data_IF_750132368651
#
_entry.id   IF_750132368651
#
_cell.length_a   1.000
_cell.length_b   1.000
_cell.length_c   1.000
_cell.angle_alpha   90.00
_cell.angle_beta   90.00
_cell.angle_gamma   90.00
#
_symmetry.space_group_name_H-M   'P 1'
#
loop_
_entity.id
_entity.type
_entity.pdbx_description
1 polymer ?
#
# COMPACT_ATOMS: atom_id res chain seq x y z
N UNK A 1 28.07 28.95 -16.78
CA UNK A 1 26.81 29.21 -15.50
C UNK A 1 25.31 28.81 -16.38
N UNK A 2 24.96 27.73 -16.36
CA UNK A 2 23.70 27.07 -16.64
C UNK A 2 22.60 26.50 -15.55
N UNK A 3 20.99 26.98 -15.21
CA UNK A 3 20.88 26.42 -13.84
C UNK A 3 20.14 25.16 -14.34
N UNK A 4 20.35 24.05 -14.03
CA UNK A 4 19.28 22.93 -14.11
C UNK A 4 17.73 23.15 -13.88
N UNK A 5 17.67 22.36 -14.65
CA UNK A 5 15.61 21.78 -14.86
C UNK A 5 15.35 20.68 -13.37
N UNK A 6 14.32 21.18 -12.99
CA UNK A 6 13.82 20.49 -11.98
C UNK A 6 13.27 19.35 -13.03
N UNK A 7 13.00 17.67 -12.77
CA UNK A 7 12.72 16.76 -13.02
C UNK A 7 10.79 17.04 -12.22
N UNK A 8 10.08 17.15 -13.37
CA UNK A 8 8.78 16.91 -12.66
C UNK A 8 8.64 15.19 -13.63
N UNK A 9 8.70 14.78 -11.94
CA UNK A 9 7.76 13.09 -12.55
C UNK A 9 6.22 13.21 -12.70
N UNK A 10 5.92 12.93 -14.16
CA UNK A 10 4.39 12.95 -14.64
C UNK A 10 4.26 11.72 -14.10
N UNK A 11 3.19 11.23 -13.87
CA UNK A 11 2.43 10.08 -13.19
C UNK A 11 1.71 9.43 -15.01
N UNK A 12 2.32 8.32 -15.25
CA UNK A 12 1.42 7.76 -16.49
C UNK A 12 0.14 7.25 -16.38
N UNK A 13 -0.26 7.46 -14.95
CA UNK A 13 -2.08 6.98 -15.05
C UNK A 13 -2.66 8.38 -15.93
N UNK A 14 -2.80 7.67 -16.90
CA UNK A 14 -3.66 9.01 -17.88
C UNK A 14 -5.30 7.87 -17.15
N UNK A 15 -5.99 9.33 -17.13
CA UNK A 15 -7.58 9.06 -17.27
C UNK A 15 -8.28 10.09 -18.19
N UNK A 16 -8.72 9.00 -19.06
CA UNK A 16 -8.95 9.50 -20.77
C UNK A 16 -10.80 9.68 -20.05
N UNK A 17 -11.63 10.29 -20.09
CA UNK A 17 -13.27 10.42 -19.91
C UNK A 17 -13.81 11.16 -20.98
N UNK A 18 -14.45 10.66 -21.51
CA UNK A 18 -14.85 11.18 -22.94
C UNK A 18 -16.09 11.78 -22.46
N UNK A 19 -16.17 13.37 -22.81
CA UNK A 19 -16.82 14.34 -22.28
C UNK A 19 -17.87 14.31 -23.73
N UNK A 20 -19.37 14.32 -23.57
CA UNK A 20 -19.80 14.98 -25.16
C UNK A 20 -19.60 16.18 -26.06
N UNK A 21 -18.73 17.18 -25.94
CA UNK A 21 -19.00 18.10 -26.93
C UNK A 21 -17.84 17.51 -27.68
N UNK A 22 -18.66 17.46 -29.05
CA UNK A 22 -17.93 17.34 -30.81
C UNK A 22 -17.57 15.97 -30.46
N UNK A 23 -18.30 14.42 -30.53
CA UNK A 23 -18.03 13.61 -31.91
C UNK A 23 -19.24 12.61 -31.23
N UNK A 24 -19.82 11.93 -32.45
CA UNK A 24 -20.86 10.87 -32.33
C UNK A 24 -20.13 9.60 -31.92
N UNK A 25 -20.16 8.74 -31.14
CA UNK A 25 -20.45 7.23 -30.60
C UNK A 25 -19.99 6.47 -31.52
N UNK A 26 -20.01 5.67 -32.66
CA UNK A 26 -20.22 4.67 -32.93
C UNK A 26 -21.15 3.45 -32.07
N UNK A 27 -22.28 3.63 -32.40
CA UNK A 27 -23.18 2.78 -31.29
C UNK A 27 -22.57 1.05 -31.41
N UNK A 28 -22.09 0.42 -32.50
CA UNK A 28 -21.79 -0.66 -33.00
C UNK A 28 -20.40 -1.19 -32.42
N UNK A 29 -19.80 -1.19 -30.81
CA UNK A 29 -18.60 -1.73 -30.05
C UNK A 29 -19.39 -2.91 -29.21
N UNK A 30 -20.83 -2.87 -29.10
CA UNK A 30 -21.37 -2.83 -27.30
C UNK A 30 -22.42 -3.41 -27.60
N UNK A 31 -22.20 -4.68 -27.76
CA UNK A 31 -23.88 -5.51 -28.08
C UNK A 31 -24.71 -6.22 -27.12
N UNK A 32 -24.20 -6.19 -25.34
CA UNK A 32 -24.46 -6.75 -24.26
C UNK A 32 -25.18 -5.41 -23.60
N UNK A 33 -25.47 -3.97 -23.93
CA UNK A 33 -26.38 -3.51 -23.39
C UNK A 33 -28.16 -3.97 -22.85
N UNK A 34 -27.89 -4.00 -21.80
CA UNK A 34 -29.83 -4.34 -21.75
C UNK A 34 -30.53 -3.31 -22.55
N UNK A 35 -31.39 -3.35 -22.82
CA UNK A 35 -32.14 -2.49 -23.61
C UNK A 35 -32.99 -1.82 -22.16
N UNK A 36 -32.47 -0.94 -21.89
CA UNK A 36 -33.21 0.11 -21.41
C UNK A 36 -33.03 1.43 -21.84
N UNK A 37 -33.87 1.92 -22.40
CA UNK A 37 -34.30 3.54 -22.46
C UNK A 37 -33.95 4.26 -21.39
N UNK A 38 -33.23 5.01 -21.44
CA UNK A 38 -32.98 5.93 -20.27
C UNK A 38 -31.18 6.03 -19.93
N UNK A 39 -30.73 7.75 -20.26
CA UNK A 39 -29.33 7.83 -19.68
C UNK A 39 -28.43 7.73 -19.98
N UNK A 40 -27.31 8.06 -20.17
CA UNK A 40 -25.85 8.30 -20.90
C UNK A 40 -24.61 9.03 -19.58
N UNK A 41 -24.41 7.75 -18.95
CA UNK A 41 -23.22 8.49 -17.89
C UNK A 41 -21.98 8.61 -19.00
N UNK A 42 -20.94 9.32 -18.31
CA UNK A 42 -19.70 9.54 -18.91
C UNK A 42 -18.52 8.30 -18.73
N UNK A 43 -18.13 7.93 -19.69
CA UNK A 43 -17.33 6.58 -19.29
C UNK A 43 -15.33 7.21 -18.95
N UNK A 44 -15.49 6.83 -18.07
CA UNK A 44 -13.71 6.96 -17.78
C UNK A 44 -12.86 6.04 -17.83
N UNK A 45 -11.82 6.24 -18.05
CA UNK A 45 -10.86 4.98 -18.10
C UNK A 45 -9.59 5.53 -17.95
N UNK A 46 -9.11 4.26 -16.70
CA UNK A 46 -7.63 4.55 -16.03
C UNK A 46 -6.78 3.33 -16.65
N UNK A 47 -5.83 4.18 -17.09
CA UNK A 47 -4.88 3.02 -17.98
C UNK A 47 -3.70 2.81 -16.82
N UNK A 48 -3.55 1.54 -16.32
CA UNK A 48 -2.67 0.98 -15.66
C UNK A 48 -1.31 0.00 -16.32
N UNK A 49 -0.24 -0.15 -16.58
CA UNK A 49 0.45 -0.56 -17.34
C UNK A 49 0.31 -1.91 -17.63
N UNK A 50 -0.41 -2.81 -17.23
CA UNK A 50 -0.67 -4.02 -17.04
C UNK A 50 -2.08 -4.29 -17.69
N UNK A 51 -3.46 -3.55 -16.99
CA UNK A 51 -4.44 -3.66 -17.78
C UNK A 51 -5.53 -2.50 -17.68
N UNK A 52 -6.00 -1.83 -18.80
CA UNK A 52 -6.81 -1.41 -19.06
C UNK A 52 -8.41 -1.30 -17.81
N UNK A 53 -8.14 -0.27 -17.20
CA UNK A 53 -9.63 -0.48 -16.30
C UNK A 53 -10.61 0.70 -16.68
N UNK A 54 -11.61 0.28 -16.85
CA UNK A 54 -13.19 1.43 -17.23
C UNK A 54 -13.91 1.13 -16.37
N UNK A 55 -14.30 2.31 -16.23
CA UNK A 55 -15.24 2.65 -14.86
C UNK A 55 -16.26 3.15 -15.39
N UNK A 56 -17.57 3.17 -14.74
CA UNK A 56 -18.61 4.46 -15.00
C UNK A 56 -19.77 4.07 -14.24
N UNK A 57 -20.48 5.07 -13.95
CA UNK A 57 -21.56 5.20 -12.68
C UNK A 57 -23.27 5.18 -13.45
N UNK A 58 -24.12 4.59 -12.84
CA UNK A 58 -25.49 4.72 -13.32
C UNK A 58 -26.16 5.36 -12.30
N UNK A 59 -26.85 6.29 -12.31
CA UNK A 59 -27.77 7.47 -11.24
C UNK A 59 -28.51 8.07 -11.94
N UNK A 60 -29.92 7.95 -10.90
CA UNK A 60 -30.59 8.73 -10.94
C UNK A 60 -30.58 10.00 -11.78
N UNK A 61 -29.73 10.67 -11.25
CA UNK A 61 -28.84 12.27 -11.82
C UNK A 61 -27.71 11.87 -12.32
N UNK A 62 -27.27 12.93 -13.89
CA UNK A 62 -26.09 12.81 -14.18
C UNK A 62 -24.54 13.51 -12.94
N UNK A 63 -25.14 14.41 -12.33
CA UNK A 63 -23.98 15.11 -11.46
C UNK A 63 -23.69 13.73 -10.45
N UNK A 64 -24.64 12.95 -9.74
CA UNK A 64 -24.47 11.69 -8.99
C UNK A 64 -23.50 11.08 -9.49
N UNK A 65 -23.70 10.41 -10.51
CA UNK A 65 -23.28 9.69 -11.56
C UNK A 65 -21.52 9.96 -12.04
N UNK A 66 -21.38 11.28 -12.25
CA UNK A 66 -20.08 12.48 -12.64
C UNK A 66 -19.56 12.28 -11.22
N UNK A 67 -20.09 12.69 -9.89
CA UNK A 67 -19.17 13.14 -8.68
C UNK A 67 -18.89 11.85 -8.04
N UNK A 68 -19.75 10.12 -8.55
CA UNK A 68 -19.56 8.90 -7.91
C UNK A 68 -18.02 8.83 -8.63
N UNK A 69 -18.15 8.84 -10.01
CA UNK A 69 -16.71 8.75 -11.24
C UNK A 69 -15.29 9.41 -10.74
N UNK A 70 -15.72 10.93 -10.34
CA UNK A 70 -14.48 11.40 -10.05
C UNK A 70 -14.28 11.39 -8.56
N UNK A 71 -15.10 10.75 -7.66
CA UNK A 71 -14.68 10.20 -6.40
C UNK A 71 -13.43 9.01 -6.51
N UNK A 72 -14.08 7.88 -7.12
CA UNK A 72 -13.65 6.70 -7.40
C UNK A 72 -11.76 6.97 -8.38
N UNK A 73 -12.08 8.18 -8.74
CA UNK A 73 -11.04 8.33 -9.94
C UNK A 73 -9.85 8.99 -8.93
N UNK A 74 -10.13 9.58 -8.20
CA UNK A 74 -9.30 10.08 -6.52
C UNK A 74 -8.84 9.44 -5.45
N UNK A 75 -9.83 8.58 -5.57
CA UNK A 75 -9.34 7.12 -4.94
C UNK A 75 -8.27 6.44 -5.17
N UNK A 76 -8.48 6.12 -6.62
CA UNK A 76 -7.25 5.59 -7.15
C UNK A 76 -6.22 6.37 -7.48
N UNK A 77 -5.70 7.92 -7.09
CA UNK A 77 -4.94 8.42 -7.36
C UNK A 77 -4.19 9.21 -8.26
N UNK A 78 -6.14 8.62 -9.37
CA UNK A 78 -5.80 9.38 -10.74
C UNK A 78 -6.07 10.96 -10.48
N UNK A 79 -4.84 11.89 -11.12
CA UNK A 79 -4.48 13.43 -11.38
C UNK A 79 -5.86 13.36 -12.40
N UNK A 80 -7.41 13.40 -11.99
CA UNK A 80 -8.26 14.32 -12.65
C UNK A 80 -8.63 15.58 -11.83
N UNK A 81 -7.90 16.34 -12.23
CA UNK A 81 -7.75 18.30 -11.67
C UNK A 81 -7.30 18.86 -12.51
N UNK A 82 -7.69 18.96 -13.35
CA UNK A 82 -7.18 20.25 -14.32
C UNK A 82 -8.19 21.59 -14.04
N UNK A 83 -9.31 20.79 -13.27
CA UNK A 83 -10.12 22.60 -12.85
C UNK A 83 -9.72 22.49 -11.21
N UNK A 84 -9.11 23.90 -10.62
CA UNK A 84 -8.19 23.00 -8.90
C UNK A 84 -9.25 23.33 -8.27
N UNK A 85 -11.03 23.79 -8.51
CA UNK A 85 -11.74 23.42 -7.39
C UNK A 85 -12.80 22.27 -7.47
N UNK A 86 -13.08 21.68 -8.41
CA UNK A 86 -13.85 20.20 -8.46
C UNK A 86 -13.31 19.10 -7.47
N UNK A 87 -11.61 18.98 -7.90
CA UNK A 87 -10.74 18.80 -7.12
C UNK A 87 -10.18 18.80 -5.31
N UNK A 88 -10.72 19.96 -5.52
CA UNK A 88 -10.08 20.65 -3.79
C UNK A 88 -11.88 20.19 -3.30
N UNK A 89 -12.98 20.10 -3.94
CA UNK A 89 -14.07 19.62 -2.82
C UNK A 89 -14.39 17.98 -3.14
N UNK A 90 -13.59 17.13 -3.87
CA UNK A 90 -13.61 15.49 -3.62
C UNK A 90 -12.37 15.43 -2.68
N UNK A 91 -11.43 16.40 -3.10
CA UNK A 91 -10.15 16.01 -1.65
C UNK A 91 -10.39 16.21 -0.53
N UNK A 92 -11.30 17.60 -0.20
CA UNK A 92 -12.03 17.57 0.88
C UNK A 92 -12.94 16.35 1.51
N UNK A 93 -13.67 16.22 0.51
CA UNK A 93 -14.82 15.25 1.14
C UNK A 93 -14.11 13.97 1.14
N UNK A 94 -13.02 13.34 0.85
CA UNK A 94 -11.93 12.32 1.33
C UNK A 94 -11.44 12.41 3.05
N UNK A 95 -10.82 14.01 2.95
CA UNK A 95 -10.65 14.00 4.21
C UNK A 95 -11.69 13.56 5.09
N UNK A 96 -12.56 14.21 4.83
CA UNK A 96 -13.68 13.63 5.99
C UNK A 96 -14.33 12.61 6.18
N UNK A 97 -13.91 11.49 4.87
CA UNK A 97 -14.27 10.22 5.03
C UNK A 97 -13.18 9.88 5.85
N UNK A 98 -11.94 10.15 5.63
CA UNK A 98 -11.13 9.34 5.72
C UNK A 98 -10.96 9.49 7.68
N UNK A 99 -11.40 10.86 8.48
CA UNK A 99 -11.68 11.37 9.72
C UNK A 99 -12.74 10.14 10.36
N UNK A 100 -13.38 9.40 9.47
CA UNK A 100 -14.58 8.37 9.88
C UNK A 100 -15.93 8.99 9.71
N UNK A 101 -16.45 9.65 9.28
CA UNK A 101 -17.56 10.01 8.26
C UNK A 101 -18.10 9.11 7.93
N UNK A 102 -19.14 8.74 7.50
CA UNK A 102 -19.56 7.57 6.51
C UNK A 102 -20.14 8.33 5.35
N UNK A 103 -20.18 7.20 3.98
CA UNK A 103 -19.92 8.56 2.70
C UNK A 103 -21.69 8.70 2.74
N UNK A 104 -22.43 7.56 3.83
CA UNK A 104 -24.14 7.93 3.54
C UNK A 104 -24.18 9.64 4.49
N UNK A 105 -23.38 9.49 5.37
CA UNK A 105 -23.51 10.84 5.90
C UNK A 105 -23.38 12.28 5.53
N UNK A 106 -21.78 11.82 4.22
CA UNK A 106 -22.08 12.97 3.70
C UNK A 106 -22.74 13.63 2.23
N UNK A 107 -22.88 12.15 1.79
CA UNK A 107 -23.52 12.13 0.13
C UNK A 107 -24.52 10.76 0.62
N UNK A 108 -25.68 10.92 0.70
CA UNK A 108 -27.03 10.02 0.67
C UNK A 108 -27.36 9.60 -0.52
N UNK A 109 -27.29 10.47 -1.78
CA UNK A 109 -27.53 10.93 -2.74
C UNK A 109 -26.25 9.58 -3.78
N UNK A 110 -25.20 9.57 -3.12
CA UNK A 110 -24.32 8.55 -3.43
C UNK A 110 -24.35 7.47 -3.25
N UNK A 111 -24.45 7.26 -1.91
CA UNK A 111 -24.70 6.21 -1.25
C UNK A 111 -25.82 5.19 -1.26
N UNK A 112 -27.10 5.18 -1.51
CA UNK A 112 -27.77 4.50 -2.28
C UNK A 112 -28.12 4.59 -3.43
N UNK A 113 -28.45 3.51 -4.54
CA UNK A 113 -29.31 4.37 -6.16
C UNK A 113 -28.16 4.53 -6.41
N UNK A 114 -26.73 4.51 -6.69
CA UNK A 114 -25.63 5.01 -7.71
C UNK A 114 -25.34 3.16 -7.93
N UNK A 115 -25.49 2.62 -8.96
CA UNK A 115 -24.89 1.25 -10.15
C UNK A 115 -23.55 2.00 -10.22
N UNK A 116 -22.51 1.00 -9.62
CA UNK A 116 -21.03 1.44 -10.30
C UNK A 116 -20.52 0.49 -10.83
N UNK A 117 -19.84 0.07 -12.01
CA UNK A 117 -19.21 -0.61 -12.52
C UNK A 117 -17.39 -0.40 -12.98
N UNK A 118 -16.62 -1.53 -12.66
CA UNK A 118 -15.41 -1.69 -13.20
C UNK A 118 -15.18 -2.78 -13.70
N UNK A 119 -14.96 -2.54 -14.61
CA UNK A 119 -14.18 -3.35 -16.34
C UNK A 119 -12.75 -3.36 -16.09
N UNK A 120 -12.09 -4.62 -16.01
CA UNK A 120 -10.88 -4.65 -16.10
C UNK A 120 -10.49 -5.32 -17.55
N UNK A 121 -9.52 -4.89 -18.46
CA UNK A 121 -9.26 -5.41 -19.60
C UNK A 121 -7.87 -5.56 -19.50
N UNK A 122 -7.51 -7.09 -20.23
CA UNK A 122 -6.04 -7.52 -20.41
C UNK A 122 -5.70 -7.32 -22.29
N UNK A 123 -4.88 -7.16 -22.57
CA UNK A 123 -4.99 -7.13 -24.30
C UNK A 123 -4.23 -8.70 -24.33
N UNK A 124 -4.84 -9.07 -24.91
CA UNK A 124 -4.64 -10.48 -25.10
C UNK A 124 -3.91 -10.85 -26.68
N UNK A 125 -2.84 -10.27 -27.61
CA UNK A 125 -2.79 -9.97 -28.89
C UNK A 125 -4.02 -9.17 -29.54
N UNK A 126 -4.31 -9.74 -30.11
CA UNK A 126 -5.79 -8.98 -31.22
C UNK A 126 -6.93 -9.04 -30.79
N UNK A 127 -6.73 -9.37 -29.83
CA UNK A 127 -7.86 -9.47 -28.64
C UNK A 127 -8.21 -8.86 -27.54
N UNK A 128 -9.52 -8.24 -27.18
CA UNK A 128 -9.34 -8.03 -25.58
C UNK A 128 -9.97 -8.98 -24.50
N UNK A 129 -9.65 -8.82 -23.62
CA UNK A 129 -9.63 -10.60 -22.56
C UNK A 129 -10.22 -9.70 -21.28
N UNK A 130 -11.90 -9.56 -21.26
CA UNK A 130 -12.13 -9.49 -19.87
C UNK A 130 -11.75 -10.23 -18.49
N UNK A 131 -10.79 -9.11 -17.68
CA UNK A 131 -9.97 -10.06 -16.71
C UNK A 131 -11.02 -10.08 -15.54
N UNK A 132 -11.28 -9.00 -15.01
CA UNK A 132 -12.42 -8.53 -13.93
C UNK A 132 -13.54 -8.07 -13.96
N UNK A 133 -15.03 -8.04 -13.72
CA UNK A 133 -16.20 -7.25 -13.76
C UNK A 133 -16.47 -7.19 -11.99
N UNK A 134 -16.97 -6.26 -12.22
CA UNK A 134 -17.92 -5.15 -10.81
C UNK A 134 -18.57 -4.70 -11.07
N UNK A 135 -19.41 -5.20 -10.49
CA UNK A 135 -21.51 -4.45 -10.43
C UNK A 135 -21.71 -4.78 -9.29
N UNK A 136 -21.53 -3.21 -8.45
CA UNK A 136 -21.94 -2.63 -7.17
C UNK A 136 -22.72 -1.28 -7.23
N UNK A 137 -23.43 -1.14 -5.73
CA UNK A 137 -23.28 -0.02 -5.25
C UNK A 137 -22.12 0.73 -5.22
N UNK A 138 -22.31 1.93 -5.21
CA UNK A 138 -21.04 2.94 -5.14
C UNK A 138 -20.62 2.79 -3.67
N UNK A 139 -21.74 3.06 -2.78
CA UNK A 139 -21.59 3.07 -1.37
C UNK A 139 -20.66 2.43 -0.67
N UNK A 140 -20.80 0.99 -1.26
CA UNK A 140 -20.18 -0.16 -0.91
C UNK A 140 -18.66 -0.32 -1.30
N UNK A 141 -18.82 0.11 -2.82
CA UNK A 141 -17.27 -0.12 -2.81
C UNK A 141 -16.58 1.05 -2.58
N UNK A 142 -17.22 2.67 -2.48
CA UNK A 142 -16.16 3.54 -1.70
C UNK A 142 -16.20 3.03 0.09
N UNK A 143 -16.95 2.26 0.64
CA UNK A 143 -16.61 1.72 1.97
C UNK A 143 -15.56 0.20 2.02
N UNK A 144 -15.41 -0.13 0.61
CA UNK A 144 -14.44 -1.56 0.79
C UNK A 144 -12.87 -0.68 0.37
N UNK A 145 -12.77 0.53 -0.47
CA UNK A 145 -11.37 1.60 -0.68
C UNK A 145 -11.07 1.85 0.75
N UNK A 146 -11.89 2.84 1.34
CA UNK A 146 -12.02 3.33 2.69
C UNK A 146 -11.18 1.83 3.86
N UNK A 147 -11.59 0.67 4.23
CA UNK A 147 -11.39 0.25 4.83
C UNK A 147 -9.95 -0.96 3.93
N UNK A 148 -9.39 -0.65 2.66
CA UNK A 148 -8.67 -0.85 2.23
C UNK A 148 -7.61 0.13 2.53
N UNK A 149 -7.74 1.01 2.78
CA UNK A 149 -7.08 2.54 3.00
C UNK A 149 -6.33 2.47 4.85
N UNK A 150 -7.59 1.92 5.49
CA UNK A 150 -7.75 2.14 6.87
C UNK A 150 -6.17 0.92 7.55
N UNK A 151 -6.58 -0.18 6.66
CA UNK A 151 -6.14 -1.29 6.72
C UNK A 151 -4.40 -0.47 6.51
N UNK A 152 -3.86 0.03 5.70
CA UNK A 152 -2.69 0.58 4.79
C UNK A 152 -2.43 1.61 6.17
N UNK A 153 -2.72 2.24 7.03
CA UNK A 153 -2.74 3.49 7.86
C UNK A 153 -0.94 2.72 9.19
N UNK A 154 -0.41 3.31 8.89
CA UNK A 154 1.16 2.85 9.40
C UNK A 154 1.76 4.03 9.91
N UNK A 155 2.23 4.11 11.34
CA UNK A 155 2.94 5.25 12.03
C UNK A 155 4.37 4.71 11.70
N UNK A 156 5.48 5.28 11.59
CA UNK A 156 5.23 7.06 10.92
C UNK A 156 4.39 6.48 9.45
N UNK A 157 3.97 7.18 9.03
CA UNK A 157 3.41 7.64 7.54
C UNK A 157 4.26 7.21 6.12
N UNK A 158 3.64 7.24 5.09
CA UNK A 158 4.47 7.00 3.82
C UNK A 158 4.51 8.90 3.76
N UNK A 159 5.26 9.02 2.68
CA UNK A 159 5.76 10.59 2.13
C UNK A 159 4.50 11.29 1.48
N UNK A 160 4.10 10.51 1.12
CA UNK A 160 2.45 10.59 0.55
C UNK A 160 1.49 10.03 0.74
N UNK A 161 1.11 10.99 1.46
CA UNK A 161 -0.23 10.75 2.20
C UNK A 161 -1.65 10.20 1.55
N UNK A 162 -1.82 10.32 0.24
CA UNK A 162 -2.42 9.34 -0.87
C UNK A 162 -1.67 8.87 -1.82
N UNK A 163 -0.80 7.47 -1.75
CA UNK A 163 -0.29 7.22 -2.58
C UNK A 163 -1.17 6.23 -3.63
N UNK A 164 -1.14 6.90 -5.18
CA UNK A 164 -1.65 6.39 -5.71
C UNK A 164 -2.04 4.50 -5.66
N UNK A 165 -2.61 4.02 -6.62
CA UNK A 165 -2.79 2.73 -6.63
C UNK A 165 -1.51 2.22 -7.38
N UNK A 166 -1.46 3.10 -8.55
CA UNK A 166 -0.09 3.05 -9.47
C UNK A 166 1.44 2.77 -8.86
N UNK A 167 1.40 4.21 -7.79
CA UNK A 167 2.57 4.36 -6.77
C UNK A 167 2.56 2.87 -5.88
N UNK A 168 1.68 2.16 -5.35
CA UNK A 168 1.92 1.32 -4.79
C UNK A 168 2.40 -0.63 -5.36
N UNK A 169 1.83 0.14 -6.60
CA UNK A 169 2.12 -1.25 -7.46
C UNK A 169 4.00 -1.18 -8.11
N UNK A 170 4.22 0.26 -8.14
CA UNK A 170 5.41 0.40 -8.16
C UNK A 170 6.49 -0.03 -7.41
N UNK A 171 6.28 0.00 -6.21
CA UNK A 171 6.85 -0.81 -5.30
C UNK A 171 7.02 -2.41 -4.83
N UNK A 172 6.53 -2.85 -5.43
CA UNK A 172 6.43 -4.55 -6.33
C UNK A 172 7.41 -4.78 -6.87
N UNK A 173 7.95 -3.79 -7.78
CA UNK A 173 8.81 -4.22 -9.13
C UNK A 173 10.08 -3.83 -8.81
N UNK A 174 10.99 -4.67 -9.36
CA UNK A 174 12.48 -4.28 -9.49
C UNK A 174 12.89 -2.96 -9.70
N UNK A 175 13.41 -2.21 -9.32
CA UNK A 175 14.13 -1.27 -9.30
C UNK A 175 13.10 0.22 -9.58
N UNK A 176 11.82 -0.28 -9.39
CA UNK A 176 10.38 0.44 -9.21
C UNK A 176 10.48 0.55 -11.03
N UNK A 177 10.79 -0.07 -11.77
CA UNK A 177 10.52 -0.25 -12.84
C UNK A 177 9.22 -0.44 -13.34
N UNK A 178 7.97 0.25 -14.34
CA UNK A 178 7.17 -0.38 -14.28
C UNK A 178 6.85 -1.71 -15.62
N UNK A 179 7.86 -1.63 -16.56
CA UNK A 179 8.02 -2.78 -17.14
C UNK A 179 7.69 -4.04 -16.34
N UNK A 180 8.67 -4.02 -14.61
CA UNK A 180 8.82 -5.52 -14.16
C UNK A 180 7.91 -5.48 -13.55
N UNK A 181 6.78 -4.98 -13.70
CA UNK A 181 5.46 -5.67 -12.50
C UNK A 181 5.09 -6.31 -13.08
N UNK A 182 4.55 -7.68 -11.75
CA UNK A 182 4.37 -8.74 -11.92
C UNK A 182 3.06 -8.90 -12.81
N UNK A 183 3.19 -9.44 -14.14
CA UNK A 183 1.57 -9.58 -15.23
C UNK A 183 0.63 -10.11 -14.09
N UNK A 184 -0.43 -9.96 -13.96
CA UNK A 184 -1.66 -10.18 -13.56
C UNK A 184 -1.83 -9.41 -11.98
N UNK A 185 -0.89 -9.09 -11.43
CA UNK A 185 -1.08 -8.21 -9.59
C UNK A 185 -1.59 -7.56 -9.42
N UNK A 186 -1.59 -6.62 -10.87
CA UNK A 186 -2.62 -4.99 -10.54
C UNK A 186 -3.46 -5.56 -10.83
N UNK A 187 -4.46 -6.22 -11.91
CA UNK A 187 -5.78 -6.50 -11.48
C UNK A 187 -6.37 -7.43 -10.50
N UNK A 188 -5.61 -8.65 -10.15
CA UNK A 188 -6.27 -9.23 -9.22
C UNK A 188 -6.13 -8.82 -8.02
N UNK A 189 -5.17 -7.93 -7.81
CA UNK A 189 -4.88 -6.53 -6.61
C UNK A 189 -5.91 -6.04 -6.25
N UNK A 190 -6.74 -5.16 -7.07
CA UNK A 190 -7.42 -3.88 -7.72
C UNK A 190 -9.34 -5.10 -7.10
N UNK A 191 -9.05 -6.22 -7.84
CA UNK A 191 -10.28 -6.47 -7.99
C UNK A 191 -10.22 -7.17 -6.37
N UNK A 192 -9.48 -7.45 -5.47
CA UNK A 192 -9.63 -8.09 -4.27
C UNK A 192 -9.38 -6.74 -3.28
N UNK A 193 -8.81 -5.66 -3.39
CA UNK A 193 -9.52 -4.52 -3.15
C UNK A 193 -11.38 -3.87 -3.00
N UNK A 194 -11.58 -3.84 -4.24
CA UNK A 194 -13.22 -3.60 -4.42
C UNK A 194 -14.12 -4.45 -4.05
N UNK A 195 -13.78 -6.15 -4.21
CA UNK A 195 -14.60 -6.84 -4.12
C UNK A 195 -14.61 -7.06 -2.14
N UNK A 196 -13.30 -6.40 -1.43
CA UNK A 196 -12.89 -6.89 -0.15
C UNK A 196 -12.27 -8.39 0.10
N UNK A 197 -11.70 -8.94 -0.81
CA UNK A 197 -11.68 -10.29 -0.55
C UNK A 197 -10.09 -10.26 -0.03
N UNK A 198 -9.50 -11.77 -0.01
CA UNK A 198 -8.46 -12.01 0.69
C UNK A 198 -7.49 -11.19 -0.48
N UNK A 199 -6.36 -10.58 -0.28
CA UNK A 199 -5.59 -9.98 -0.80
C UNK A 199 -4.53 -11.60 -1.62
N UNK A 200 -3.86 -11.22 -3.21
CA UNK A 200 -3.62 -12.68 -3.94
C UNK A 200 -1.84 -12.46 -3.36
N UNK A 201 -1.90 -13.76 -2.20
CA UNK A 201 -0.65 -14.19 -1.79
C UNK A 201 0.69 -13.77 -2.96
N UNK A 202 0.36 -13.79 -3.86
CA UNK A 202 1.72 -13.34 -4.87
C UNK A 202 2.17 -11.88 -4.59
N UNK A 203 1.22 -10.93 -3.89
CA UNK A 203 2.02 -10.00 -3.38
C UNK A 203 2.63 -9.78 -2.01
N UNK A 204 2.44 -10.61 -1.13
CA UNK A 204 3.02 -10.91 -0.24
C UNK A 204 4.21 -11.55 -0.37
N UNK A 205 4.74 -12.33 -1.60
CA UNK A 205 5.69 -13.56 -1.80
C UNK A 205 6.79 -12.28 -2.50
N UNK A 206 6.52 -11.14 -3.36
CA UNK A 206 6.72 -9.90 -4.03
C UNK A 206 7.53 -9.24 -3.13
N UNK A 207 6.71 -8.43 -1.69
CA UNK A 207 6.84 -8.05 -1.11
C UNK A 207 8.02 -7.92 -0.31
N UNK A 208 8.04 -9.57 0.15
CA UNK A 208 9.05 -9.73 1.18
C UNK A 208 10.04 -10.20 0.37
N UNK A 209 10.22 -10.29 -1.05
CA UNK A 209 11.62 -10.34 -1.86
C UNK A 209 12.24 -9.48 -2.02
N UNK A 210 11.46 -8.14 -2.32
CA UNK A 210 11.94 -7.18 -2.79
C UNK A 210 12.20 -6.37 -1.66
N UNK A 211 11.90 -6.39 -0.30
CA UNK A 211 12.82 -5.71 0.90
C UNK A 211 13.67 -6.55 1.45
N UNK A 212 14.32 -7.67 0.44
CA UNK A 212 15.19 -8.41 1.03
C UNK A 212 15.98 -8.18 -0.20
N UNK A 213 15.79 -7.96 -1.45
CA UNK A 213 16.71 -7.31 -2.48
C UNK A 213 17.06 -5.91 -3.13
N UNK A 214 15.86 -5.86 -2.48
CA UNK A 214 16.48 -3.53 -2.37
C UNK A 214 16.76 -3.08 -1.26
N UNK A 215 16.79 -3.47 -0.21
CA UNK A 215 17.36 -3.51 0.90
C UNK A 215 16.68 -2.06 1.65
N UNK A 216 15.45 -1.83 1.23
CA UNK A 216 14.71 -0.64 1.24
C UNK A 216 13.57 -0.93 2.13
N UNK A 217 13.22 -0.71 3.82
CA UNK A 217 12.37 -0.92 3.95
C UNK A 217 11.51 0.19 4.45
N UNK A 218 10.50 0.44 3.61
CA UNK A 218 9.78 1.51 3.33
C UNK A 218 8.24 1.81 3.56
N UNK A 219 7.91 2.90 3.89
CA UNK A 219 6.61 2.85 4.64
C UNK A 219 5.21 2.26 3.91
N UNK A 220 5.04 2.39 2.26
CA UNK A 220 4.49 1.80 1.46
C UNK A 220 4.47 0.39 1.75
N UNK A 221 5.68 -0.35 1.36
CA UNK A 221 6.07 -1.79 1.48
C UNK A 221 5.57 -2.47 2.79
N UNK A 222 5.74 -1.55 4.02
CA UNK A 222 4.92 -2.17 5.07
C UNK A 222 3.66 -1.78 5.48
N UNK A 223 3.17 -1.07 4.97
CA UNK A 223 1.44 -0.62 4.84
C UNK A 223 0.95 -1.37 4.25
N UNK A 224 1.37 -1.84 2.86
CA UNK A 224 0.36 -2.94 2.41
C UNK A 224 0.97 -4.32 3.01
N UNK A 225 2.24 -4.66 3.33
CA UNK A 225 2.25 -6.06 3.89
C UNK A 225 1.54 -6.40 5.44
N UNK A 226 1.33 -5.06 6.07
CA UNK A 226 0.07 -4.61 7.18
C UNK A 226 -1.49 -4.93 6.59
N UNK A 227 -1.67 -4.48 5.59
CA UNK A 227 -2.65 -4.57 5.00
C UNK A 227 -3.31 -6.06 4.69
N UNK A 228 -2.41 -6.41 4.07
CA UNK A 228 -2.38 -7.94 3.66
C UNK A 228 -2.47 -9.06 4.90
N UNK A 229 -1.46 -9.04 5.55
CA UNK A 229 -1.60 -9.71 7.16
C UNK A 229 -3.11 -9.21 7.76
N UNK A 230 -3.97 -7.94 7.76
CA UNK A 230 -4.80 -7.92 8.29
C UNK A 230 -6.11 -8.05 7.88
N UNK A 231 -6.09 -8.66 6.59
CA UNK A 231 -6.96 -8.74 5.31
C UNK A 231 -7.03 -10.25 4.92
N UNK A 232 -5.99 -11.17 5.00
CA UNK A 232 -5.63 -12.42 4.97
C UNK A 232 -5.50 -13.70 5.97
N UNK A 233 -5.22 -13.00 6.95
CA UNK A 233 -4.98 -13.62 8.47
C UNK A 233 -5.75 -13.04 9.69
N UNK A 234 -6.89 -12.99 9.46
CA UNK A 234 -8.08 -12.76 10.49
C UNK A 234 -7.72 -12.33 11.90
N UNK A 235 -6.72 -13.30 12.10
CA UNK A 235 -6.19 -13.53 13.82
C UNK A 235 -4.97 -12.26 14.35
N UNK A 236 -4.27 -12.26 13.34
CA UNK A 236 -3.43 -11.30 13.53
C UNK A 236 -3.84 -9.52 13.33
N UNK A 237 -3.66 -9.04 14.71
CA UNK A 237 -3.95 -7.69 14.72
C UNK A 237 -2.35 -7.10 14.36
N UNK A 238 -2.38 -5.61 13.98
CA UNK A 238 -0.86 -5.55 14.01
C UNK A 238 -1.42 -3.49 13.88
N UNK A 239 -0.79 -3.19 14.65
CA UNK A 239 -0.52 -1.75 15.43
C UNK A 239 -0.52 -1.12 14.13
N UNK A 240 -1.05 0.52 14.08
CA UNK A 240 -0.67 1.58 13.78
C UNK A 240 0.46 2.11 13.72
N UNK A 241 0.75 2.38 15.17
CA UNK A 241 2.16 2.55 15.88
C UNK A 241 3.20 1.51 16.90
N UNK A 242 3.82 1.93 16.93
CA UNK A 242 4.60 0.93 17.92
C UNK A 242 3.83 0.36 19.17
N UNK A 243 3.44 -0.53 18.56
CA UNK A 243 2.83 -1.59 20.21
C UNK A 243 4.37 -2.18 21.18
N UNK A 244 4.28 -1.34 22.25
CA UNK A 244 5.11 -2.26 23.00
C UNK A 244 4.81 -3.49 23.77
N UNK A 245 3.52 -4.10 23.38
CA UNK A 245 2.96 -5.19 24.25
C UNK A 245 2.61 -6.11 23.45
N UNK A 246 2.98 -5.98 22.07
CA UNK A 246 2.70 -6.96 21.43
C UNK A 246 3.84 -8.59 21.24
N UNK A 247 3.71 -9.16 21.60
CA UNK A 247 4.46 -10.86 21.71
C UNK A 247 4.26 -11.92 20.84
N UNK A 248 4.07 -11.15 19.06
CA UNK A 248 4.55 -11.87 18.22
C UNK A 248 5.92 -12.30 18.10
N UNK A 249 6.53 -13.34 17.70
CA UNK A 249 8.12 -13.38 17.47
C UNK A 249 8.57 -12.82 16.42
N UNK A 250 7.51 -13.05 15.16
CA UNK A 250 8.38 -11.69 14.20
C UNK A 250 8.18 -10.45 14.46
N UNK A 251 7.39 -10.15 15.44
CA UNK A 251 7.41 -8.29 15.63
C UNK A 251 8.33 -7.75 16.50
N UNK A 252 8.83 -9.19 17.36
CA UNK A 252 9.59 -8.63 18.15
C UNK A 252 10.67 -8.65 17.71
N UNK A 253 10.85 -9.60 16.84
CA UNK A 253 12.94 -9.77 16.06
C UNK A 253 12.44 -8.66 15.39
N UNK A 254 11.84 -8.30 14.65
CA UNK A 254 11.56 -6.92 14.06
C UNK A 254 12.75 -5.61 14.09
N UNK A 255 11.43 -5.71 15.94
CA UNK A 255 11.92 -4.15 16.96
C UNK A 255 13.59 -4.86 17.48
N UNK A 256 13.60 -6.02 17.87
CA UNK A 256 15.14 -5.91 18.18
C UNK A 256 15.93 -5.63 17.19
N UNK A 257 15.94 -5.75 15.97
CA UNK A 257 16.77 -6.37 14.58
C UNK A 257 16.72 -4.03 14.57
N UNK A 258 16.20 -3.58 14.26
CA UNK A 258 15.52 -2.45 14.68
C UNK A 258 16.28 -1.50 15.77
N UNK A 259 16.61 -1.82 16.76
CA UNK A 259 17.03 -2.00 17.94
C UNK A 259 18.60 -1.69 18.36
N UNK A 260 19.18 -2.63 17.81
CA UNK A 260 20.41 -3.21 17.17
C UNK A 260 21.27 -2.22 15.75
N UNK A 261 20.26 -1.90 14.92
CA UNK A 261 20.71 -1.20 13.86
C UNK A 261 21.31 0.55 14.60
N UNK A 262 20.05 0.97 15.41
CA UNK A 262 20.09 2.25 16.39
C UNK A 262 20.97 2.14 17.21
N UNK A 263 21.42 0.61 17.79
CA UNK A 263 22.88 0.97 18.69
C UNK A 263 24.09 1.27 17.73
N UNK A 264 24.32 0.39 16.65
CA UNK A 264 25.57 0.88 15.80
C UNK A 264 25.49 1.97 15.21
N UNK A 265 24.53 2.48 14.78
CA UNK A 265 24.29 4.22 13.63
C UNK A 265 24.59 4.76 15.58
N UNK A 266 24.29 4.78 15.85
CA UNK A 266 24.87 5.93 17.77
C UNK A 266 26.22 5.35 17.52
N UNK A 267 26.65 4.33 17.78
CA UNK A 267 27.87 4.01 18.52
C UNK A 267 29.19 4.42 17.36
N UNK A 268 28.98 4.77 16.17
CA UNK A 268 29.89 5.09 15.12
C UNK A 268 29.41 6.45 14.01
N UNK A 269 28.24 7.09 14.91
CA UNK A 269 28.38 8.06 14.30
C UNK A 269 27.50 8.68 12.94
N UNK A 270 27.04 7.69 12.32
CA UNK A 270 26.81 7.84 11.24
C UNK A 270 26.85 7.82 9.87
N UNK A 271 28.51 7.48 10.02
CA UNK A 271 29.35 7.01 8.85
C UNK A 271 29.52 5.48 9.03
N UNK A 272 28.67 4.94 8.48
CA UNK A 272 29.27 3.36 8.54
C UNK A 272 29.10 2.91 6.67
N UNK A 273 29.62 2.61 6.24
CA UNK A 273 29.84 1.89 5.52
C UNK A 273 28.84 0.88 4.78
N UNK A 274 28.54 0.11 5.60
CA UNK A 274 27.36 -0.81 5.42
C UNK A 274 26.27 -1.26 7.07
N UNK A 275 25.39 -0.65 7.02
CA UNK A 275 24.42 -1.25 8.40
C UNK A 275 24.45 -2.20 8.19
N UNK A 276 23.35 -2.71 10.00
CA UNK A 276 23.27 -4.20 9.58
C UNK A 276 22.31 -4.55 8.67
N UNK A 277 21.38 -3.70 8.52
CA UNK A 277 20.44 -3.42 7.41
C UNK A 277 20.95 -3.95 6.47
N UNK A 278 21.82 -3.30 5.77
CA UNK A 278 21.86 -3.28 4.10
C UNK A 278 22.66 -4.99 4.02
N UNK A 279 23.18 -5.84 5.09
CA UNK A 279 23.93 -6.98 5.44
C UNK A 279 23.28 -8.23 5.60
N UNK A 280 22.28 -7.98 6.99
CA UNK A 280 21.86 -9.32 7.64
C UNK A 280 20.45 -8.77 7.10
N UNK A 281 19.71 -7.66 6.75
CA UNK A 281 18.09 -7.61 6.65
C UNK A 281 17.37 -9.13 6.33
N UNK A 282 17.92 -9.79 4.71
CA UNK A 282 17.10 -10.88 4.44
C UNK A 282 17.61 -12.26 5.09
N UNK A 283 18.87 -12.16 6.02
CA UNK A 283 18.66 -13.51 6.65
C UNK A 283 18.43 -13.25 7.80
N UNK A 284 17.96 -12.17 8.79
CA UNK A 284 17.20 -12.04 10.01
C UNK A 284 16.11 -12.29 9.74
N UNK A 285 15.31 -11.68 8.98
CA UNK A 285 13.94 -11.40 8.49
C UNK A 285 13.45 -13.25 8.48
N UNK A 286 14.20 -14.25 7.16
CA UNK A 286 14.37 -15.18 7.30
C UNK A 286 14.61 -16.87 8.32
N UNK A 287 15.53 -16.72 8.92
CA UNK A 287 16.64 -17.47 9.30
C UNK A 287 17.01 -16.72 10.63
N UNK A 288 16.55 -16.40 11.92
CA UNK A 288 16.91 -15.39 12.96
C UNK A 288 17.64 -15.85 13.59
N UNK A 289 17.45 -17.27 13.84
CA UNK A 289 18.69 -18.19 14.66
C UNK A 289 19.64 -18.02 14.14
N UNK A 290 20.42 -18.34 12.92
CA UNK A 290 21.47 -18.14 12.23
C UNK A 290 22.34 -17.01 12.64
N UNK A 291 21.53 -15.52 12.60
CA UNK A 291 22.25 -14.75 12.42
C UNK A 291 21.71 -13.68 13.90
N UNK A 292 20.97 -13.90 14.64
CA UNK A 292 21.12 -13.01 15.79
C UNK A 292 22.19 -12.88 16.83
N UNK A 293 22.79 -14.37 17.11
CA UNK A 293 23.55 -14.33 18.08
C UNK A 293 24.52 -14.01 17.71
N UNK A 294 24.78 -13.28 16.28
CA UNK A 294 26.16 -12.99 15.87
C UNK A 294 25.66 -11.16 15.87
N UNK A 295 24.69 -10.35 15.82
CA UNK A 295 24.15 -9.51 15.62
C UNK A 295 24.28 -8.79 17.39
N UNK A 296 24.29 -9.73 18.29
CA UNK A 296 24.33 -9.79 19.67
C UNK A 296 25.11 -9.32 19.97
N UNK A 297 26.60 -10.30 19.89
CA UNK A 297 27.69 -9.97 20.01
C UNK A 297 28.55 -8.51 19.53
N UNK A 298 27.99 -8.32 18.35
CA UNK A 298 28.37 -6.68 17.16
C UNK A 298 27.50 -5.45 18.35
N UNK A 299 26.35 -5.77 18.81
CA UNK A 299 25.82 -4.95 19.29
C UNK A 299 26.35 -4.54 20.96
N UNK A 300 26.54 -5.75 21.66
CA UNK A 300 27.38 -5.35 23.24
C UNK A 300 28.89 -4.80 22.73
N UNK A 301 29.49 -5.06 21.64
CA UNK A 301 30.48 -3.93 21.69
C UNK A 301 30.09 -2.72 21.27
N UNK A 302 29.03 -2.15 20.60
CA UNK A 302 29.00 -1.07 20.68
C UNK A 302 28.00 -0.61 21.49
N UNK A 303 27.20 -1.23 22.36
CA UNK A 303 26.88 -0.58 23.74
C UNK A 303 27.83 -0.09 24.84
N UNK A 304 28.74 -0.94 24.81
CA UNK A 304 30.14 -0.99 25.39
C UNK A 304 30.46 0.83 25.06
N UNK A 305 31.09 1.20 23.72
CA UNK A 305 31.48 2.06 23.40
C UNK A 305 30.41 3.31 23.84
N UNK A 306 28.79 2.78 23.69
CA UNK A 306 27.87 3.98 23.92
C UNK A 306 27.88 3.95 25.71
N UNK A 307 27.94 3.42 26.27
CA UNK A 307 28.38 3.50 27.92
C UNK A 307 28.99 4.40 28.13
N UNK A 308 30.59 4.80 27.32
CA UNK A 308 31.53 5.87 27.34
C UNK A 308 30.88 7.01 26.98
N UNK A 309 30.63 6.97 25.68
CA UNK A 309 30.34 8.28 24.61
C UNK A 309 29.13 8.74 24.63
N UNK A 310 28.09 8.19 24.93
CA UNK A 310 26.55 8.80 25.24
C UNK A 310 26.00 8.21 25.77
N UNK A 311 26.33 8.47 27.19
CA UNK A 311 25.02 6.97 28.26
C UNK A 311 24.08 7.34 28.27
N UNK A 312 22.83 8.34 28.31
CA UNK A 312 21.75 8.55 27.33
C UNK A 312 21.31 7.43 26.65
N UNK A 313 21.78 7.73 25.96
CA UNK A 313 21.49 6.79 24.39
C UNK A 313 21.79 5.53 25.01
N UNK A 314 23.10 5.05 25.29
CA UNK A 314 23.24 3.70 26.23
C UNK A 314 22.04 3.33 26.86
N UNK A 315 21.39 4.07 27.93
CA UNK A 315 20.14 3.57 29.02
C UNK A 315 18.84 3.36 28.06
N UNK A 316 18.57 4.30 27.04
CA UNK A 316 17.28 4.31 26.23
C UNK A 316 17.24 3.32 25.62
N UNK A 317 18.28 2.31 24.41
CA UNK A 317 18.51 1.34 23.84
C UNK A 317 18.56 0.13 24.69
N UNK A 318 19.05 0.08 25.64
CA UNK A 318 19.32 -1.41 27.07
C UNK A 318 18.02 -1.20 27.27
N UNK A 319 17.11 -0.05 27.76
CA UNK A 319 16.21 -0.56 28.04
C UNK A 319 14.90 -1.13 27.13
N UNK A 320 15.56 -0.81 25.96
CA UNK A 320 14.21 -1.06 24.59
C UNK A 320 14.64 -2.51 24.41
N UNK A 321 15.75 -3.41 24.26
CA UNK A 321 16.46 -4.38 24.10
C UNK A 321 15.92 -4.86 25.51
N UNK A 322 16.15 -4.70 26.64
CA UNK A 322 15.74 -5.31 27.46
C UNK A 322 14.19 -5.47 27.88
N UNK A 323 13.14 -4.50 27.25
CA UNK A 323 11.48 -4.92 27.24
C UNK A 323 11.67 -5.70 26.36
N UNK A 324 11.99 -6.15 25.18
CA UNK A 324 11.56 -7.07 24.08
C UNK A 324 12.23 -8.17 24.66
N UNK A 325 12.94 -8.54 25.58
CA UNK A 325 13.54 -9.87 26.17
C UNK A 325 12.34 -10.17 27.43
N UNK A 326 12.10 -9.37 27.87
CA UNK A 326 11.29 -9.52 28.55
C UNK A 326 9.51 -9.75 28.38
N UNK A 327 9.26 -9.50 27.25
CA UNK A 327 8.46 -9.68 26.29
C UNK A 327 8.23 -11.58 25.92
N UNK A 328 9.62 -11.96 25.71
CA UNK A 328 10.00 -12.87 24.80
C UNK A 328 9.90 -13.96 25.30
N UNK A 329 8.83 -15.04 24.95
CA UNK A 329 8.81 -16.56 25.24
C UNK A 329 10.91 -16.50 24.80
N UNK A 330 11.42 -17.31 25.58
CA UNK A 330 12.88 -17.66 25.76
C UNK A 330 12.76 -19.14 24.38
N UNK A 331 12.17 -19.73 24.30
CA UNK A 331 11.92 -20.99 23.86
C UNK A 331 11.87 -20.40 21.99
N UNK A 332 10.94 -19.44 21.82
CA UNK A 332 10.00 -18.94 20.69
C UNK A 332 10.83 -17.98 20.43
N UNK A 333 11.55 -16.92 20.85
CA UNK A 333 11.95 -15.68 20.37
C UNK A 333 12.92 -16.02 19.09
N UNK A 334 14.29 -16.74 19.08
CA UNK A 334 14.57 -17.28 17.95
C UNK A 334 14.29 -18.46 17.68
N UNK A 335 13.52 -18.42 16.79
CA UNK A 335 12.86 -19.63 15.76
C UNK A 335 13.95 -19.95 14.68
N UNK A 336 13.78 -20.90 14.50
CA UNK A 336 15.25 -21.30 12.88
C UNK A 336 14.93 -20.72 11.63
N UNK A 337 13.18 -20.69 11.28
CA UNK A 337 12.56 -19.92 9.86
C UNK A 337 11.92 -19.22 10.52
N UNK A 338 11.11 -17.97 10.33
CA UNK A 338 10.42 -17.23 10.04
C UNK A 338 9.29 -18.07 8.76
N UNK A 339 7.85 -18.09 9.49
CA UNK A 339 6.97 -17.91 7.78
C UNK A 339 6.49 -16.60 7.60
N UNK A 340 6.06 -16.68 6.37
CA UNK A 340 5.57 -15.56 5.64
C UNK A 340 4.68 -14.42 6.61
N UNK A 341 4.07 -14.90 7.19
CA UNK A 341 3.28 -14.10 8.28
C UNK A 341 4.29 -13.51 9.11
N UNK A 342 5.05 -13.99 9.32
CA UNK A 342 6.29 -13.47 10.78
C UNK A 342 7.21 -12.94 10.01
N UNK A 343 7.28 -12.74 8.42
CA UNK A 343 8.42 -12.20 8.11
C UNK A 343 7.64 -10.94 7.93
N UNK A 344 6.39 -10.93 7.48
CA UNK A 344 6.18 -9.75 7.63
C UNK A 344 5.40 -8.98 8.56
N UNK A 345 5.52 -9.72 9.63
CA UNK A 345 5.45 -8.87 11.15
C UNK A 345 6.68 -8.48 11.83
N UNK A 346 7.89 -8.94 11.08
CA UNK A 346 9.39 -8.68 10.90
C UNK A 346 9.43 -7.56 10.66
N UNK A 347 9.07 -7.02 9.19
CA UNK A 347 9.07 -5.90 8.19
C UNK A 347 8.23 -4.50 9.10
N UNK A 348 6.91 -5.03 9.48
CA UNK A 348 6.10 -4.36 10.45
C UNK A 348 6.87 -3.60 11.95
N UNK A 349 7.49 -4.97 12.85
CA UNK A 349 8.15 -4.21 13.95
C UNK A 349 9.53 -3.81 13.96
N UNK A 350 10.16 -3.72 12.70
CA UNK A 350 11.40 -3.00 12.29
C UNK A 350 11.22 -1.80 11.64
N UNK A 351 9.99 -1.33 11.02
CA UNK A 351 9.64 0.14 10.46
C UNK A 351 8.72 0.23 11.70
#
# INVERSE_FOLDING_TARGET
>A
MLPSSPWSCRSPVQVRCCSQHHQTCPEAAWPHRPRARGRCGRTCQVITVSAQTVFWAEAPTREAAADAEDMFATMMGADRIDEAAEGKRVGDMLARVRNGQTLSALRPDLAEGVRFYVLGLAPNAARLSVRFWLDDDFGAIATRLMAHHDRMRIDPPPRDANPSFWRLLIETAPLRKTDNILPNLAGDWLRAILADRPYPLTLLATLLMRLRADKDVNALRVAMLKALIIRNFSNLEVPVSLDPAKTDPGYLLGRLFAAYEYVQTQALGGKVNATIRDQYYGTASATPRAVFPALQRKATHHLARLRKDRPKSYVFVDNKIGAIFELADPDKLFLPTLSAQQQALFAVGYY
#
